data_IF_178016432254
#
_entry.id   IF_178016432254
#
_cell.length_a   1.000
_cell.length_b   1.000
_cell.length_c   1.000
_cell.angle_alpha   90.00
_cell.angle_beta   90.00
_cell.angle_gamma   90.00
#
_symmetry.space_group_name_H-M   'P 1'
#
loop_
_entity.id
_entity.type
_entity.pdbx_description
1 polymer ?
#
# COMPACT_ATOMS: atom_id res chain seq x y z
N UNK A 1 6.26 27.72 -6.53
CA UNK A 1 5.20 26.18 -6.46
C UNK A 1 6.44 24.97 -7.04
N UNK A 2 6.62 23.83 -6.44
CA UNK A 2 7.28 22.73 -7.17
C UNK A 2 5.98 21.79 -7.74
N UNK A 3 6.69 22.30 -9.18
CA UNK A 3 5.68 21.10 -9.82
C UNK A 3 5.81 19.72 -9.38
N UNK A 4 4.29 19.24 -8.59
CA UNK A 4 4.56 17.90 -8.35
C UNK A 4 5.15 16.46 -9.57
N UNK A 5 5.85 15.80 -9.36
CA UNK A 5 6.39 15.08 -9.85
C UNK A 5 6.07 13.43 -8.96
N UNK A 6 5.49 12.37 -9.71
CA UNK A 6 5.99 11.23 -9.13
C UNK A 6 7.03 10.34 -8.68
N UNK A 7 7.30 9.91 -7.77
CA UNK A 7 8.29 9.71 -7.16
C UNK A 7 9.06 8.28 -7.89
N UNK A 8 10.93 8.30 -7.97
CA UNK A 8 11.25 7.55 -8.84
C UNK A 8 11.67 6.96 -8.22
N UNK A 9 11.92 5.44 -8.95
CA UNK A 9 12.32 4.12 -7.89
C UNK A 9 13.50 4.51 -7.11
N UNK A 10 14.80 5.26 -7.46
CA UNK A 10 15.66 5.13 -6.52
C UNK A 10 15.82 6.22 -5.01
N UNK A 11 15.00 7.41 -6.01
CA UNK A 11 14.43 8.30 -4.68
C UNK A 11 13.27 7.22 -3.78
N UNK A 12 12.66 6.49 -4.01
CA UNK A 12 11.85 5.69 -2.80
C UNK A 12 13.09 5.05 -2.30
N UNK A 13 13.82 4.06 -2.83
CA UNK A 13 14.89 3.29 -2.26
C UNK A 13 15.60 3.71 -1.12
N UNK A 14 15.68 5.64 -1.65
CA UNK A 14 16.29 6.07 -0.69
C UNK A 14 15.63 6.34 0.28
N UNK A 15 13.99 7.00 0.01
CA UNK A 15 13.30 7.44 1.55
C UNK A 15 13.15 5.61 2.14
N UNK A 16 12.89 4.41 1.97
CA UNK A 16 12.94 3.82 2.33
C UNK A 16 14.48 3.14 3.16
N UNK A 17 15.05 3.33 2.98
CA UNK A 17 17.11 3.62 3.27
C UNK A 17 16.85 4.38 5.08
N UNK A 18 16.49 5.74 4.35
CA UNK A 18 16.17 6.60 5.76
C UNK A 18 15.64 6.23 6.74
N UNK A 19 13.69 6.18 5.86
CA UNK A 19 12.73 5.43 7.38
C UNK A 19 13.19 4.23 8.09
N UNK A 20 14.23 3.18 7.58
CA UNK A 20 14.89 2.51 8.38
C UNK A 20 15.52 2.26 9.37
N UNK A 21 16.20 3.80 9.35
CA UNK A 21 16.65 4.22 10.43
C UNK A 21 16.15 4.09 11.85
N UNK A 22 14.84 4.53 11.50
CA UNK A 22 13.88 4.92 12.80
C UNK A 22 13.14 3.70 13.25
N UNK A 23 13.64 2.95 12.61
CA UNK A 23 12.62 1.76 12.94
C UNK A 23 13.38 0.52 13.68
N UNK A 24 12.95 0.30 14.84
CA UNK A 24 13.44 -0.88 15.69
C UNK A 24 14.10 -1.74 15.26
N UNK A 25 15.30 -2.79 15.53
CA UNK A 25 15.82 -3.51 14.74
C UNK A 25 15.24 -4.86 14.08
N UNK A 26 14.08 -5.35 15.20
CA UNK A 26 13.20 -6.17 14.71
C UNK A 26 12.27 -6.41 13.66
N UNK A 27 12.08 -4.89 13.51
CA UNK A 27 11.12 -4.64 12.26
C UNK A 27 11.62 -3.91 10.72
N UNK A 28 13.28 -4.33 11.40
CA UNK A 28 14.10 -3.70 10.32
C UNK A 28 13.79 -5.34 9.45
N UNK A 29 14.50 -5.84 10.21
CA UNK A 29 14.70 -7.45 10.03
C UNK A 29 13.48 -8.42 9.47
N UNK A 30 12.55 -7.95 10.11
CA UNK A 30 11.10 -8.63 9.42
C UNK A 30 11.14 -7.69 8.18
N UNK A 31 10.84 -6.61 7.52
CA UNK A 31 10.80 -6.02 6.27
C UNK A 31 12.30 -6.29 5.23
N UNK A 32 13.25 -6.52 6.20
CA UNK A 32 14.08 -7.33 5.04
C UNK A 32 13.62 -8.97 4.51
N UNK A 33 13.20 -9.51 5.75
CA UNK A 33 12.15 -10.86 5.25
C UNK A 33 11.32 -10.95 4.18
N UNK A 34 10.70 -9.62 3.90
CA UNK A 34 9.37 -9.87 3.03
C UNK A 34 9.69 -8.19 2.08
N UNK A 35 10.66 -7.97 2.12
CA UNK A 35 11.06 -6.96 0.78
C UNK A 35 10.89 -7.87 -0.54
N UNK A 36 10.17 -7.14 -1.28
CA UNK A 36 10.34 -7.48 -2.78
C UNK A 36 11.09 -5.86 -3.58
N UNK A 37 12.06 -6.63 -5.09
CA UNK A 37 12.09 -5.42 -5.67
C UNK A 37 11.14 -4.12 -5.78
N UNK A 38 11.58 -3.14 -5.82
CA UNK A 38 10.47 -2.45 -6.50
C UNK A 38 9.98 -2.13 -7.23
N UNK A 39 8.93 -2.34 -7.49
CA UNK A 39 7.90 -2.70 -8.72
C UNK A 39 6.45 -1.85 -9.09
N UNK A 40 6.18 -1.41 -10.01
CA UNK A 40 4.55 -0.72 -9.99
C UNK A 40 3.25 -1.61 -10.03
N UNK A 41 1.92 -1.58 -9.46
CA UNK A 41 1.14 -1.86 -9.72
C UNK A 41 -0.21 -0.85 -9.53
N UNK A 42 -0.87 -0.84 -10.83
CA UNK A 42 -2.05 -0.23 -11.13
C UNK A 42 -2.63 0.56 -9.80
N UNK A 43 -3.34 1.42 -9.92
CA UNK A 43 -3.88 1.80 -9.10
C UNK A 43 -5.37 2.85 -9.36
N UNK A 44 -6.13 2.65 -9.07
CA UNK A 44 -7.14 3.15 -9.63
C UNK A 44 -8.38 4.33 -8.60
N UNK A 45 -7.95 5.76 -8.80
CA UNK A 45 -8.65 6.68 -8.34
C UNK A 45 -9.17 7.79 -9.20
N UNK A 46 -10.42 8.27 -8.71
CA UNK A 46 -11.31 9.08 -9.58
C UNK A 46 -11.61 9.03 -10.58
N UNK A 47 -11.86 7.50 -11.22
CA UNK A 47 -11.54 6.58 -12.29
C UNK A 47 -10.72 7.54 -13.27
N UNK A 48 -9.70 7.65 -12.99
CA UNK A 48 -7.73 7.57 -13.51
C UNK A 48 -7.27 6.23 -12.97
N UNK A 49 -6.41 5.85 -13.67
CA UNK A 49 -5.47 4.85 -13.63
C UNK A 49 -4.29 4.84 -13.67
N UNK A 50 -3.66 5.37 -12.17
CA UNK A 50 -2.32 5.51 -11.81
C UNK A 50 -1.22 4.60 -11.71
N UNK A 51 0.04 4.45 -10.93
CA UNK A 51 0.68 3.51 -10.33
C UNK A 51 1.08 3.70 -9.39
N UNK A 52 1.22 2.81 -8.28
CA UNK A 52 2.05 3.29 -7.13
C UNK A 52 3.51 1.77 -7.10
N UNK A 53 4.17 1.96 -6.01
CA UNK A 53 5.67 1.11 -6.08
C UNK A 53 4.94 0.01 -4.99
N UNK A 54 5.17 -1.31 -5.31
CA UNK A 54 5.04 -2.27 -4.26
C UNK A 54 6.27 -2.63 -3.56
N UNK A 55 6.21 -2.24 -2.48
CA UNK A 55 8.08 -2.64 -1.95
C UNK A 55 8.03 -3.95 -0.93
N UNK A 56 6.80 -4.10 -0.29
CA UNK A 56 7.60 -5.35 0.38
C UNK A 56 5.77 -6.29 0.40
N UNK A 57 6.35 -7.66 0.65
CA UNK A 57 4.64 -8.67 0.51
C UNK A 57 4.89 -9.72 1.73
N UNK A 58 3.91 -10.16 2.44
CA UNK A 58 3.70 -11.08 3.27
C UNK A 58 1.90 -11.46 3.29
N UNK A 59 2.50 -13.47 2.58
CA UNK A 59 0.93 -14.06 2.14
C UNK A 59 0.34 -12.71 1.25
N UNK A 60 -0.95 -12.47 1.03
CA UNK A 60 -1.35 -12.19 -0.52
C UNK A 60 -1.52 -10.25 -0.19
N UNK A 61 -0.79 -9.95 1.21
CA UNK A 61 -0.56 -8.65 0.86
C UNK A 61 0.42 -7.66 0.99
N UNK A 62 0.43 -7.11 0.18
CA UNK A 62 1.31 -6.08 -0.15
C UNK A 62 1.38 -5.03 0.58
N UNK A 63 2.89 -4.02 0.87
CA UNK A 63 3.12 -3.05 1.64
C UNK A 63 3.40 -1.95 0.22
N UNK A 64 2.60 -0.97 -0.16
CA UNK A 64 3.19 0.04 -1.34
C UNK A 64 3.34 1.59 -0.10
N UNK A 65 4.05 2.03 -1.48
CA UNK A 65 4.15 3.50 -1.25
C UNK A 65 3.27 4.66 -2.57
N UNK A 66 2.80 5.38 -1.72
CA UNK A 66 1.98 6.25 -2.34
C UNK A 66 2.53 7.70 -2.23
N UNK A 67 2.83 8.22 -3.53
CA UNK A 67 3.43 9.66 -3.90
C UNK A 67 2.64 10.98 -3.82
N UNK A 68 1.64 10.85 -4.18
CA UNK A 68 0.71 11.72 -4.27
C UNK A 68 0.17 12.46 -2.47
N UNK A 69 0.04 11.72 -1.93
CA UNK A 69 -0.12 11.43 -0.51
C UNK A 69 0.68 10.86 0.42
N UNK A 70 2.02 10.94 -0.44
CA UNK A 70 3.36 10.62 0.72
C UNK A 70 3.48 9.22 1.02
N UNK A 71 2.79 8.47 1.75
CA UNK A 71 2.43 7.40 2.42
C UNK A 71 2.53 5.46 2.32
N UNK A 72 2.85 5.08 3.01
CA UNK A 72 3.10 3.78 3.42
C UNK A 72 1.62 2.95 3.08
N UNK A 73 1.04 2.23 2.76
CA UNK A 73 -0.14 1.30 2.63
C UNK A 73 -0.01 0.09 2.45
N UNK A 74 -1.33 -0.55 2.51
CA UNK A 74 -1.34 -2.15 2.39
C UNK A 74 -2.92 -2.61 1.78
N UNK A 75 -2.76 -3.53 0.43
CA UNK A 75 -3.58 -3.56 -0.39
C UNK A 75 -3.41 -4.96 -0.36
N UNK A 76 -4.10 -5.80 -0.77
CA UNK A 76 -3.95 -7.30 -1.71
C UNK A 76 -4.08 -6.82 -3.11
N UNK A 77 -3.84 -7.21 -4.22
CA UNK A 77 -3.95 -7.10 -5.98
C UNK A 77 -5.46 -8.07 -5.98
N UNK A 78 -5.78 -7.29 -7.32
CA UNK A 78 -7.07 -7.79 -7.59
C UNK A 78 -6.47 -8.58 -8.57
N UNK A 79 -7.13 -9.29 -9.66
CA UNK A 79 -6.93 -10.54 -10.61
C UNK A 79 -5.78 -10.14 -11.88
N UNK A 80 -5.92 -8.68 -12.48
CA UNK A 80 -5.64 -7.85 -13.23
C UNK A 80 -4.08 -7.31 -12.52
N UNK A 81 -3.81 -7.57 -11.33
CA UNK A 81 -2.43 -6.81 -10.79
C UNK A 81 -2.52 -5.47 -9.83
N UNK A 82 -3.71 -5.01 -9.86
CA UNK A 82 -4.48 -3.80 -9.85
C UNK A 82 -3.81 -3.66 -7.93
N UNK A 83 -4.29 -2.73 -7.75
CA UNK A 83 -4.43 -2.51 -5.73
C UNK A 83 -6.12 -2.86 -5.68
N UNK A 84 -6.11 -3.48 -5.01
CA UNK A 84 -7.95 -4.31 -5.00
C UNK A 84 -8.58 -2.77 -3.90
N UNK A 85 -7.62 -2.34 -3.09
CA UNK A 85 -8.84 -1.16 -2.01
C UNK A 85 -7.23 -0.19 -2.06
N UNK A 86 -7.42 0.94 -2.48
CA UNK A 86 -6.62 1.93 -2.21
C UNK A 86 -6.91 2.64 -0.99
N UNK A 87 -6.05 2.66 -0.15
CA UNK A 87 -5.05 3.20 1.38
C UNK A 87 -5.63 4.68 0.91
N UNK A 88 -5.36 5.46 2.21
CA UNK A 88 -5.60 6.90 2.35
C UNK A 88 -4.37 7.35 3.35
N UNK A 89 -3.50 6.32 3.87
CA UNK A 89 -2.64 6.19 5.27
C UNK A 89 -1.17 6.97 4.75
N UNK A 90 -0.99 8.11 5.38
CA UNK A 90 -0.11 9.01 5.12
C UNK A 90 0.97 8.16 5.97
N UNK A 91 1.21 6.95 6.17
CA UNK A 91 2.28 5.93 7.39
C UNK A 91 3.37 6.35 6.55
N UNK A 92 4.38 6.79 7.67
CA UNK A 92 5.90 6.54 7.55
C UNK A 92 5.96 5.14 7.64
N UNK A 93 6.86 4.50 7.39
CA UNK A 93 7.12 2.66 6.96
C UNK A 93 7.72 2.52 8.40
N UNK A 94 8.12 3.31 9.74
CA UNK A 94 8.07 2.69 10.85
C UNK A 94 6.23 2.62 11.55
N UNK A 95 5.02 3.45 10.86
CA UNK A 95 4.08 2.82 11.77
C UNK A 95 3.52 1.81 10.30
N UNK A 96 3.54 2.09 9.44
CA UNK A 96 3.50 0.33 8.35
C UNK A 96 3.65 -0.84 9.21
N UNK A 97 5.14 -1.18 9.16
CA UNK A 97 5.58 -2.23 9.94
C UNK A 97 4.96 -2.47 11.35
N UNK A 98 4.87 -1.57 12.33
CA UNK A 98 4.44 -1.71 13.45
C UNK A 98 2.82 -2.16 13.43
N UNK A 99 2.40 -1.62 12.37
CA UNK A 99 0.83 -2.36 12.22
C UNK A 99 0.82 -3.33 11.67
N UNK A 100 1.72 -3.97 10.51
CA UNK A 100 1.31 -5.20 10.12
C UNK A 100 2.17 -6.14 10.29
N UNK A 101 3.25 -6.26 12.04
CA UNK A 101 3.82 -6.98 12.94
C UNK A 101 3.22 -7.10 14.31
N UNK A 102 2.26 -6.11 14.55
CA UNK A 102 1.35 -6.18 15.57
C UNK A 102 0.38 -7.26 15.98
N UNK A 103 0.94 -8.50 16.57
CA UNK A 103 -0.43 -9.22 17.21
C UNK A 103 -1.61 -9.14 16.59
N UNK A 104 -2.47 -8.34 17.40
CA UNK A 104 -3.73 -7.64 17.51
C UNK A 104 -4.53 -7.92 15.76
N UNK A 105 -3.32 -7.89 14.44
CA UNK A 105 -3.58 -7.23 12.85
C UNK A 105 -4.03 -8.70 12.24
N UNK A 106 -4.62 -9.52 13.31
CA UNK A 106 -4.82 -11.21 12.22
C UNK A 106 -5.75 -10.61 11.35
N UNK A 107 -5.63 -10.50 9.92
CA UNK A 107 -6.32 -10.54 8.74
C UNK A 107 -7.63 -10.32 8.98
N UNK A 108 -8.59 -9.13 9.34
CA UNK A 108 -9.69 -8.94 9.74
C UNK A 108 -10.39 -7.55 8.94
N UNK A 109 -9.34 -6.92 8.57
CA UNK A 109 -9.64 -5.36 7.52
C UNK A 109 -9.61 -5.15 6.74
N UNK A 110 -9.18 -6.11 5.39
CA UNK A 110 -9.54 -5.81 4.02
C UNK A 110 -10.27 -7.14 3.39
N UNK A 111 -11.82 -7.05 4.25
CA UNK A 111 -12.86 -7.89 4.03
C UNK A 111 -13.55 -6.58 3.98
N UNK A 112 -13.88 -5.07 4.38
CA UNK A 112 -14.97 -4.07 3.68
C UNK A 112 -15.33 -3.67 2.24
N UNK A 113 -15.24 -4.78 1.21
CA UNK A 113 -16.10 -4.41 0.22
C UNK A 113 -17.54 -4.32 0.60
N UNK A 114 -17.98 -2.88 0.37
CA UNK A 114 -19.14 -2.87 0.56
C UNK A 114 -19.85 -3.27 -0.13
N UNK A 115 -21.48 -3.79 0.09
CA UNK A 115 -22.23 -4.48 -0.44
C UNK A 115 -22.74 -3.79 -1.98
N UNK A 116 -22.63 -3.93 -3.06
CA UNK A 116 -23.18 -3.40 -4.26
C UNK A 116 -24.75 -3.37 -4.07
N UNK A 117 -24.93 -2.42 -3.91
CA UNK A 117 -26.29 -2.04 -4.06
C UNK A 117 -26.92 -2.48 -5.34
N UNK A 118 -27.56 -3.52 -5.08
CA UNK A 118 -28.64 -4.39 -6.39
C UNK A 118 -30.20 -3.00 -6.45
N UNK A 119 -29.59 -1.82 -7.68
CA UNK A 119 -31.03 -1.15 -8.24
C UNK A 119 -31.51 -2.69 -8.39
N UNK A 120 -32.97 -2.78 -7.97
CA UNK A 120 -33.90 -3.38 -8.53
C UNK A 120 -35.23 -2.05 -8.43
N UNK A 121 -34.55 -1.53 -9.47
CA UNK A 121 -36.42 -1.04 -10.34
C UNK A 121 -37.02 -1.83 -11.12
N UNK A 122 -38.08 -2.49 -10.30
CA UNK A 122 -39.66 -3.14 -10.76
C UNK A 122 -40.51 -2.40 -11.28
N UNK A 123 -41.02 -2.89 -12.52
CA UNK A 123 -41.41 -1.71 -13.09
C UNK A 123 -43.08 -1.60 -12.88
N UNK A 124 -44.17 -0.66 -13.08
CA UNK A 124 -45.53 -0.32 -12.95
C UNK A 124 -46.22 -1.42 -12.44
#
# INVERSE_FOLDING_TARGET
>A
MQDWAPIRAEALEALIAEQLLACEPRWRECFARCRIPLRTAPILRFGQTESVFLVARMGEVYLYYEDVEEGFNFSSLAEDGSIRTPGFEQWELSHALRQWLSPATSHSRLARSKPQRHDEGGPI
#
